data_IF_914851480778
#
_entry.id   IF_914851480778
#
_cell.length_a   1.000
_cell.length_b   1.000
_cell.length_c   1.000
_cell.angle_alpha   90.00
_cell.angle_beta   90.00
_cell.angle_gamma   90.00
#
_symmetry.space_group_name_H-M   'P 1'
#
loop_
_entity.id
_entity.type
_entity.pdbx_description
1 polymer ?
#
# COMPACT_ATOMS: atom_id res chain seq x y z
N UNK A 1 9.59 -2.23 -18.21
CA UNK A 1 9.84 -2.82 -16.55
C UNK A 1 10.78 -1.71 -15.93
N UNK A 2 9.25 -1.35 -14.39
CA UNK A 2 10.20 0.09 -13.70
C UNK A 2 11.28 -0.37 -12.68
N UNK A 3 12.71 0.56 -13.40
CA UNK A 3 13.14 0.16 -12.38
C UNK A 3 13.76 0.59 -11.02
N UNK A 4 14.57 -0.44 -10.03
CA UNK A 4 14.56 -0.47 -8.74
C UNK A 4 14.66 1.16 -7.94
N UNK A 5 15.21 1.98 -9.29
CA UNK A 5 15.54 3.49 -9.06
C UNK A 5 14.57 3.96 -9.33
N UNK A 6 13.23 3.80 -10.47
CA UNK A 6 12.50 4.93 -10.55
C UNK A 6 11.18 4.13 -9.48
N UNK A 7 11.17 3.35 -8.88
CA UNK A 7 10.40 2.50 -7.65
C UNK A 7 10.65 3.13 -6.64
N UNK A 8 12.18 3.25 -6.17
CA UNK A 8 12.79 4.30 -5.28
C UNK A 8 12.60 6.06 -5.38
N UNK A 9 12.52 6.14 -6.34
CA UNK A 9 12.87 7.89 -7.05
C UNK A 9 10.80 8.34 -7.00
N UNK A 10 10.01 7.13 -7.08
CA UNK A 10 8.74 7.34 -6.95
C UNK A 10 8.08 7.47 -5.46
N UNK A 11 8.90 6.49 -5.09
CA UNK A 11 8.42 6.43 -3.08
C UNK A 11 8.94 7.46 -2.44
N UNK A 12 9.92 8.50 -3.08
CA UNK A 12 10.67 9.34 -2.17
C UNK A 12 9.59 10.49 -2.62
N UNK A 13 8.85 10.52 -3.96
CA UNK A 13 8.06 11.91 -4.36
C UNK A 13 6.76 11.98 -3.30
N UNK A 14 6.36 10.29 -3.51
CA UNK A 14 5.09 9.87 -2.55
C UNK A 14 5.62 10.76 -1.07
N UNK A 15 6.87 10.35 -0.35
CA UNK A 15 6.72 10.60 0.64
C UNK A 15 7.12 12.27 1.49
N UNK A 16 7.68 12.78 0.08
CA UNK A 16 7.94 14.90 0.18
C UNK A 16 6.18 14.99 -0.02
N UNK A 17 5.69 14.38 0.10
CA UNK A 17 3.43 14.84 -0.26
C UNK A 17 2.67 14.20 0.82
N UNK A 18 3.34 13.69 2.08
CA UNK A 18 3.35 13.37 3.70
C UNK A 18 2.88 12.02 3.40
N UNK A 19 3.45 11.15 2.48
CA UNK A 19 3.00 9.74 2.48
C UNK A 19 4.12 9.13 3.66
N UNK A 20 4.20 7.72 4.12
CA UNK A 20 4.60 7.51 4.68
C UNK A 20 5.04 5.88 4.42
N UNK A 21 6.47 5.83 3.99
CA UNK A 21 7.19 4.82 3.03
C UNK A 21 6.63 3.14 4.47
N UNK A 22 6.08 1.61 3.99
CA UNK A 22 5.35 0.96 4.53
C UNK A 22 7.14 0.31 5.25
N UNK A 23 7.87 0.95 4.42
CA UNK A 23 9.11 -0.04 5.40
C UNK A 23 9.94 1.00 6.66
N UNK A 24 9.57 2.23 6.47
CA UNK A 24 9.26 2.96 7.83
C UNK A 24 8.48 3.18 8.81
N UNK A 25 7.21 2.73 8.72
CA UNK A 25 6.19 2.54 9.16
C UNK A 25 4.86 1.25 9.29
N UNK A 26 4.36 0.77 9.71
CA UNK A 26 3.45 -0.02 9.20
C UNK A 26 1.89 0.97 9.08
N UNK A 27 0.98 0.36 8.73
CA UNK A 27 -0.21 1.17 8.71
C UNK A 27 -1.11 0.72 9.69
N UNK A 28 -1.73 1.64 10.51
CA UNK A 28 -2.19 1.92 11.67
C UNK A 28 -3.84 0.31 10.88
N UNK A 29 -4.04 -0.14 11.85
CA UNK A 29 -5.50 -1.28 11.51
C UNK A 29 -6.83 -0.39 11.47
N UNK A 30 -6.67 0.03 12.74
CA UNK A 30 -8.41 0.60 12.80
C UNK A 30 -8.78 2.12 12.23
N UNK A 31 -7.45 2.40 11.33
CA UNK A 31 -8.18 3.86 10.43
C UNK A 31 -8.11 2.99 9.04
N UNK A 32 -8.74 4.03 8.28
CA UNK A 32 -8.60 4.09 6.91
C UNK A 32 -8.17 4.81 6.64
N UNK A 33 -7.06 4.14 5.58
CA UNK A 33 -5.85 4.33 5.17
C UNK A 33 -5.80 4.59 3.27
N UNK A 34 -5.00 5.24 2.79
CA UNK A 34 -4.84 5.34 1.31
C UNK A 34 -3.74 4.87 1.01
N UNK A 35 -3.43 4.06 0.07
CA UNK A 35 -2.09 2.97 0.15
C UNK A 35 -2.10 2.64 -1.59
N UNK A 36 -0.11 2.83 -1.89
CA UNK A 36 0.37 2.15 -2.79
C UNK A 36 1.07 1.12 -2.23
N UNK A 37 1.19 -0.09 -3.39
CA UNK A 37 1.70 -1.11 -2.95
C UNK A 37 2.59 -1.64 -4.45
N UNK A 38 3.92 -1.89 -4.57
CA UNK A 38 4.13 -2.32 -5.74
C UNK A 38 4.57 -3.64 -5.46
N UNK A 39 4.07 -4.63 -6.19
CA UNK A 39 4.56 -6.38 -5.95
C UNK A 39 4.25 -6.72 -7.54
N UNK A 40 5.19 -8.14 -7.98
CA UNK A 40 5.30 -8.40 -8.99
C UNK A 40 5.18 -7.76 -10.13
N UNK A 41 5.46 -6.29 -10.44
CA UNK A 41 5.67 -5.26 -11.39
C UNK A 41 4.11 -5.08 -11.51
N UNK A 42 3.28 -5.09 -10.66
CA UNK A 42 1.77 -4.39 -10.62
C UNK A 42 2.04 -3.25 -9.26
N UNK A 43 0.86 -2.25 -9.35
CA UNK A 43 0.88 -0.86 -8.70
C UNK A 43 -0.74 -1.36 -8.30
N UNK A 44 -0.76 -1.60 -7.13
CA UNK A 44 -1.97 -1.94 -6.53
C UNK A 44 -2.58 -0.58 -5.29
N UNK A 45 -3.75 0.33 -5.57
CA UNK A 45 -3.56 1.29 -5.22
C UNK A 45 -4.96 1.54 -4.84
N UNK A 46 -4.98 2.15 -3.60
CA UNK A 46 -6.57 1.87 -3.48
C UNK A 46 -7.19 2.28 -2.01
N UNK A 47 -8.00 2.45 -0.65
CA UNK A 47 -8.11 2.63 0.37
C UNK A 47 -8.56 1.24 1.11
N UNK A 48 -8.32 1.09 2.56
CA UNK A 48 -8.74 0.33 2.96
C UNK A 48 -8.83 0.57 5.01
N UNK A 49 -9.81 -0.33 5.29
CA UNK A 49 -9.23 -0.26 6.55
C UNK A 49 -8.59 -1.91 7.33
N UNK A 50 -7.83 -1.93 7.40
CA UNK A 50 -7.00 -3.29 7.90
C UNK A 50 -8.09 -3.63 9.26
N UNK A 51 -8.29 -3.38 9.81
CA UNK A 51 -9.04 -3.88 10.92
C UNK A 51 -10.75 -4.33 9.91
N UNK A 52 -11.26 -3.71 8.91
CA UNK A 52 -12.05 -4.58 8.28
C UNK A 52 -11.50 -6.17 7.98
N UNK A 53 -10.38 -6.85 7.41
CA UNK A 53 -10.06 -7.88 7.42
C UNK A 53 -9.98 -9.12 8.05
N UNK A 54 -10.47 -10.19 8.19
CA UNK A 54 -9.80 -11.26 8.92
C UNK A 54 -8.54 -11.65 9.42
N UNK A 55 -8.25 -11.97 10.74
CA UNK A 55 -7.26 -12.71 10.76
C UNK A 55 -6.52 -14.04 10.29
N UNK A 56 -7.80 -14.36 9.35
CA UNK A 56 -7.19 -15.23 8.15
C UNK A 56 -6.73 -14.99 7.13
N UNK A 57 -6.87 -13.47 6.75
CA UNK A 57 -6.48 -12.77 5.53
C UNK A 57 -4.73 -12.61 5.10
N UNK A 58 -4.21 -12.85 6.38
CA UNK A 58 -2.80 -12.99 7.20
C UNK A 58 -2.19 -14.30 6.28
N UNK A 59 -2.36 -14.91 6.21
CA UNK A 59 -1.86 -16.49 5.50
C UNK A 59 -2.42 -16.14 3.70
N UNK A 60 -3.26 -15.31 3.69
CA UNK A 60 -3.55 -15.07 2.61
C UNK A 60 -2.48 -14.44 1.39
N UNK A 61 -1.69 -15.12 0.34
CA UNK A 61 -0.73 -14.55 -0.21
C UNK A 61 -1.24 -13.32 -1.34
N UNK A 62 -1.00 -11.92 -1.17
CA UNK A 62 -1.26 -10.82 -1.94
C UNK A 62 -2.88 -10.40 -1.62
N UNK A 63 -3.11 -10.81 -0.23
CA UNK A 63 -4.18 -9.60 0.65
C UNK A 63 -3.46 -8.61 1.12
N UNK A 64 -4.29 -7.74 1.15
CA UNK A 64 -4.31 -6.36 1.46
C UNK A 64 -3.51 -6.60 3.09
N UNK A 65 -3.49 -7.18 4.07
CA UNK A 65 -3.44 -7.46 4.93
C UNK A 65 -1.89 -7.94 5.42
N UNK A 66 -1.83 -9.01 4.17
CA UNK A 66 -0.26 -9.74 4.14
C UNK A 66 0.81 -8.70 3.12
N UNK A 67 0.12 -7.56 2.41
CA UNK A 67 0.94 -6.41 1.52
C UNK A 67 1.44 -5.26 2.38
N UNK A 68 0.64 -5.09 3.18
CA UNK A 68 0.81 -3.99 4.35
C UNK A 68 1.09 -4.01 5.58
N UNK A 69 0.80 -5.26 6.54
CA UNK A 69 1.19 -5.11 7.31
C UNK A 69 2.40 -6.18 7.46
N UNK A 70 2.39 -7.27 6.60
CA UNK A 70 4.18 -8.29 6.71
C UNK A 70 4.68 -7.55 5.64
N UNK A 71 4.20 -6.56 4.65
CA UNK A 71 5.12 -6.37 3.41
C UNK A 71 5.65 -7.72 2.79
N UNK A 72 4.71 -8.65 2.48
CA UNK A 72 5.02 -10.20 1.91
C UNK A 72 4.59 -9.80 0.55
N UNK A 73 6.13 -10.65 -0.40
CA UNK A 73 6.16 -10.31 -2.13
C UNK A 73 5.75 -8.71 -2.57
N UNK A 74 6.13 -7.60 -1.29
CA UNK A 74 6.24 -6.22 -2.14
C UNK A 74 7.43 -6.19 -2.29
N UNK A 75 7.36 -5.31 -3.38
CA UNK A 75 9.18 -4.54 -3.83
C UNK A 75 8.98 -3.34 -3.05
N UNK A 76 7.98 -2.51 -2.97
CA UNK A 76 8.03 -1.28 -2.16
C UNK A 76 6.34 -0.55 -1.79
N UNK A 77 6.43 0.06 -1.31
CA UNK A 77 5.14 0.97 -0.51
C UNK A 77 4.68 1.79 0.37
N UNK A 78 4.03 2.41 0.27
CA UNK A 78 4.10 3.53 0.95
C UNK A 78 1.94 3.52 1.50
N UNK A 79 1.68 4.38 2.62
CA UNK A 79 0.22 4.47 3.09
C UNK A 79 0.26 5.96 3.67
N UNK A 80 -0.83 6.68 3.71
CA UNK A 80 -1.46 7.63 4.32
C UNK A 80 -2.83 7.66 5.12
N UNK A 81 -2.82 8.43 6.31
CA UNK A 81 -4.42 7.91 6.58
C UNK A 81 -5.21 9.16 5.27
N UNK A 82 -6.53 8.57 4.95
CA UNK A 82 -7.37 8.84 4.05
C UNK A 82 -7.61 10.34 4.70
N UNK A 83 -8.38 10.86 4.01
CA UNK A 83 -8.96 12.48 3.97
C UNK A 83 -10.32 11.97 4.76
N UNK A 84 -11.06 12.90 5.11
CA UNK A 84 -11.99 12.98 5.69
C UNK A 84 -12.96 12.84 4.43
N UNK A 85 -12.77 13.47 4.05
CA UNK A 85 -13.98 13.48 2.31
C UNK A 85 -13.17 11.97 1.16
N UNK A 86 -12.23 11.03 1.85
CA UNK A 86 -12.30 10.33 1.17
C UNK A 86 -13.49 9.47 0.65
N UNK A 87 -13.94 9.35 -0.48
CA UNK A 87 -14.79 8.14 -0.82
C UNK A 87 -14.85 7.02 -0.87
N UNK A 88 -15.05 6.37 -0.88
CA UNK A 88 -15.61 4.82 -1.12
C UNK A 88 -13.99 3.88 -0.72
N UNK A 89 -14.11 2.87 0.18
CA UNK A 89 -12.73 1.90 0.51
C UNK A 89 -13.43 1.34 -1.44
N UNK A 90 -12.03 0.50 -1.66
CA UNK A 90 -11.70 0.15 -3.00
C UNK A 90 -9.94 0.15 -3.22
N UNK A 91 -9.80 -0.60 -4.27
CA UNK A 91 -8.68 -0.51 -5.08
C UNK A 91 -8.43 -0.38 -6.25
N UNK A 92 -7.49 -0.18 -6.94
CA UNK A 92 -7.55 -0.63 -8.65
C UNK A 92 -6.13 -1.38 -8.90
N UNK A 93 -5.77 -1.94 -9.48
CA UNK A 93 -4.42 -2.57 -10.35
C UNK A 93 -4.34 -2.00 -11.50
N UNK A 94 -2.81 -1.99 -11.85
CA UNK A 94 -2.27 -1.72 -12.73
C UNK A 94 -0.77 -2.32 -13.27
N UNK A 95 -0.41 -2.37 -14.53
CA UNK A 95 0.85 -2.22 -14.71
C UNK A 95 1.83 -1.16 -14.51
N UNK A 96 2.94 -1.61 -13.82
CA UNK A 96 4.19 -0.73 -14.15
C UNK A 96 4.79 -0.97 -15.33
N UNK A 97 4.94 0.13 -16.02
CA UNK A 97 5.90 0.17 -17.51
C UNK A 97 6.89 0.37 -17.25
#
# INVERSE_FOLDING_TARGET
MATRYQITQWRKRLERKGWIGLKRAPAPRGELIEYHVIRRGWLYSGRCQLSDYSPSDWAIEGSLVCMLERRYGIVDGVWRRASPDAGPKGGIVRRIH
#
